data_IF_908501921395
#
_entry.id   IF_908501921395
#
_cell.length_a   1.000
_cell.length_b   1.000
_cell.length_c   1.000
_cell.angle_alpha   90.00
_cell.angle_beta   90.00
_cell.angle_gamma   90.00
#
_symmetry.space_group_name_H-M   'P 1'
#
loop_
_entity.id
_entity.type
_entity.pdbx_description
1 polymer ?
#
# COMPACT_ATOMS: atom_id res chain seq x y z
N UNK A 1 5.36 8.37 -7.85
CA UNK A 1 4.79 9.51 -7.55
C UNK A 1 4.34 9.42 -5.69
N UNK A 2 5.08 9.94 -5.01
CA UNK A 2 4.34 9.85 -3.04
C UNK A 2 3.24 10.82 -3.47
N UNK A 3 2.15 10.01 -2.42
CA UNK A 3 0.80 10.18 -1.62
C UNK A 3 0.93 11.63 -1.90
N UNK A 4 1.32 12.47 -1.45
CA UNK A 4 1.09 13.92 -1.55
C UNK A 4 1.02 14.75 -2.63
N UNK A 5 1.91 14.04 -3.89
CA UNK A 5 1.70 14.53 -5.11
C UNK A 5 0.28 14.64 -5.60
N UNK A 6 -0.07 13.02 -5.34
CA UNK A 6 -1.81 13.04 -5.77
C UNK A 6 -2.85 14.13 -4.75
N UNK A 7 -2.39 14.32 -3.80
CA UNK A 7 -3.39 15.13 -3.19
C UNK A 7 -3.08 16.33 -3.60
N UNK A 8 -1.84 16.90 -4.18
CA UNK A 8 -1.72 18.92 -4.81
C UNK A 8 -2.43 18.39 -6.05
N UNK A 9 -2.38 17.45 -6.66
CA UNK A 9 -2.79 17.02 -8.14
C UNK A 9 -4.46 17.27 -7.95
N UNK A 10 -4.86 16.59 -7.27
CA UNK A 10 -6.01 16.05 -7.26
C UNK A 10 -7.02 17.61 -6.46
N UNK A 11 -6.18 18.47 -5.27
CA UNK A 11 -6.93 19.49 -5.40
C UNK A 11 -6.74 20.40 -6.04
N UNK A 12 -5.70 20.62 -6.97
CA UNK A 12 -5.32 21.26 -7.67
C UNK A 12 -6.48 21.48 -9.07
N UNK A 13 -6.57 19.98 -9.65
CA UNK A 13 -7.47 20.19 -10.63
C UNK A 13 -8.95 20.15 -10.17
N UNK A 14 -9.39 20.01 -9.47
CA UNK A 14 -11.08 20.33 -8.50
C UNK A 14 -10.94 21.66 -8.36
N UNK A 15 -10.04 22.47 -7.62
CA UNK A 15 -10.46 24.03 -7.48
C UNK A 15 -10.37 24.77 -8.77
N UNK A 16 -9.38 24.36 -9.91
CA UNK A 16 -9.31 24.52 -11.64
C UNK A 16 -11.01 24.28 -11.69
N UNK A 17 -11.67 23.02 -11.65
CA UNK A 17 -13.13 22.55 -11.98
C UNK A 17 -13.72 23.92 -11.41
N UNK A 18 -13.94 24.36 -10.32
CA UNK A 18 -14.44 24.85 -9.90
C UNK A 18 -14.37 26.33 -10.49
N UNK A 19 -13.14 27.61 -10.28
CA UNK A 19 -12.82 28.22 -10.94
C UNK A 19 -13.56 28.74 -12.45
N UNK A 20 -13.24 26.92 -13.37
CA UNK A 20 -13.72 27.27 -14.44
C UNK A 20 -15.27 26.94 -14.80
N UNK A 21 -15.86 26.54 -13.84
CA UNK A 21 -17.27 26.59 -13.55
C UNK A 21 -18.22 28.15 -13.36
N UNK A 22 -16.81 28.75 -12.55
CA UNK A 22 -17.92 30.18 -11.75
C UNK A 22 -17.12 31.48 -13.34
N UNK A 23 -16.27 31.00 -14.22
CA UNK A 23 -15.83 31.62 -15.45
C UNK A 23 -16.70 31.35 -16.62
N UNK A 24 -17.28 30.28 -16.44
CA UNK A 24 -18.00 29.64 -17.68
C UNK A 24 -19.64 30.54 -17.69
N UNK A 25 -20.04 30.55 -16.03
CA UNK A 25 -21.43 30.85 -15.90
C UNK A 25 -20.94 32.43 -16.12
N UNK A 26 -19.72 33.45 -16.07
CA UNK A 26 -19.92 34.97 -16.06
C UNK A 26 -19.94 35.01 -17.43
N UNK A 27 -19.23 34.11 -18.63
CA UNK A 27 -19.78 33.77 -19.86
C UNK A 27 -20.47 33.71 -20.51
N UNK A 28 -21.58 33.00 -19.88
CA UNK A 28 -23.05 32.39 -20.62
C UNK A 28 -24.10 33.25 -20.25
N UNK A 29 -24.73 33.55 -21.76
CA UNK A 29 -26.22 34.39 -22.00
C UNK A 29 -27.47 33.35 -21.07
N UNK A 30 -27.66 34.40 -19.85
CA UNK A 30 -28.67 33.96 -19.40
C UNK A 30 -29.86 32.82 -19.97
N UNK A 31 -30.07 32.78 -21.38
CA UNK A 31 -30.81 32.04 -22.26
C UNK A 31 -30.15 30.74 -22.63
N UNK A 32 -28.90 30.24 -22.25
CA UNK A 32 -28.18 28.90 -22.08
C UNK A 32 -28.27 28.56 -20.61
N UNK A 33 -29.07 29.43 -19.66
CA UNK A 33 -28.91 28.43 -18.52
C UNK A 33 -30.69 28.02 -18.10
N UNK A 34 -31.21 27.73 -19.39
CA UNK A 34 -32.62 27.51 -18.86
C UNK A 34 -32.78 26.54 -18.29
N UNK A 35 -34.30 26.24 -17.14
CA UNK A 35 -34.03 25.35 -16.90
C UNK A 35 -33.97 23.50 -16.97
N UNK A 36 -34.65 23.36 -18.21
CA UNK A 36 -34.12 21.69 -19.10
C UNK A 36 -32.88 21.83 -19.09
N UNK A 37 -31.97 22.63 -19.74
CA UNK A 37 -30.49 22.28 -19.71
C UNK A 37 -29.29 21.79 -18.65
N UNK A 38 -29.87 22.97 -17.41
CA UNK A 38 -29.51 22.68 -16.29
C UNK A 38 -29.90 21.32 -15.48
N UNK A 39 -31.03 20.95 -15.60
CA UNK A 39 -31.86 19.62 -15.56
C UNK A 39 -30.90 18.64 -15.79
N UNK A 40 -30.89 18.59 -17.05
CA UNK A 40 -29.46 17.68 -18.21
C UNK A 40 -28.47 17.45 -17.40
N UNK A 41 -27.67 18.36 -17.17
CA UNK A 41 -26.37 18.99 -17.08
C UNK A 41 -26.15 18.31 -15.22
N UNK A 42 -27.36 18.33 -14.57
CA UNK A 42 -27.36 18.36 -12.71
C UNK A 42 -27.32 16.95 -12.57
N UNK A 43 -28.66 16.25 -13.83
CA UNK A 43 -28.96 14.66 -13.40
C UNK A 43 -27.57 14.27 -14.47
N UNK A 44 -27.26 14.65 -15.25
CA UNK A 44 -25.57 13.84 -15.42
C UNK A 44 -24.16 14.00 -14.64
N UNK A 45 -24.56 15.00 -13.81
CA UNK A 45 -23.43 15.05 -12.62
C UNK A 45 -24.05 14.08 -11.75
N UNK A 46 -24.75 14.57 -11.11
CA UNK A 46 -25.27 13.77 -10.28
C UNK A 46 -24.93 11.84 -10.07
N UNK A 47 -25.26 11.08 -11.90
CA UNK A 47 -25.16 10.37 -12.45
C UNK A 47 -23.13 10.08 -11.88
N UNK A 48 -22.40 11.05 -13.11
CA UNK A 48 -21.24 10.99 -12.04
C UNK A 48 -20.78 10.63 -10.49
N UNK A 49 -21.36 11.59 -10.31
CA UNK A 49 -21.20 11.20 -8.84
C UNK A 49 -21.49 10.08 -7.96
N UNK A 50 -22.44 9.29 -8.19
CA UNK A 50 -23.02 7.83 -8.10
C UNK A 50 -21.67 7.04 -8.15
N UNK A 51 -21.06 7.29 -9.58
CA UNK A 51 -20.07 6.32 -10.35
C UNK A 51 -19.10 6.31 -9.58
N UNK A 52 -18.24 7.73 -8.72
CA UNK A 52 -17.13 8.27 -8.71
C UNK A 52 -17.09 7.59 -7.03
N UNK A 53 -18.94 7.66 -6.14
CA UNK A 53 -18.52 6.76 -5.23
C UNK A 53 -18.36 5.65 -5.09
N UNK A 54 -18.94 4.50 -6.29
CA UNK A 54 -18.34 3.95 -6.08
C UNK A 54 -17.21 3.34 -6.66
N UNK A 55 -16.38 3.77 -7.37
CA UNK A 55 -14.94 4.08 -7.60
C UNK A 55 -13.84 4.17 -6.26
N UNK A 56 -14.48 5.21 -5.95
CA UNK A 56 -13.85 5.45 -5.14
C UNK A 56 -13.77 4.60 -3.97
N UNK A 57 -15.16 4.30 -3.45
CA UNK A 57 -15.28 2.86 -1.93
C UNK A 57 -14.28 1.36 -2.42
N UNK A 58 -14.43 1.19 -3.85
CA UNK A 58 -13.46 0.10 -4.18
C UNK A 58 -11.81 0.19 -4.47
N UNK A 59 -11.81 1.34 -4.82
CA UNK A 59 -10.36 1.95 -4.68
C UNK A 59 -9.66 1.68 -2.92
N UNK A 60 -10.72 2.23 -2.13
CA UNK A 60 -10.33 1.87 -1.10
C UNK A 60 -10.20 0.75 -0.47
N UNK A 61 -11.14 0.03 -0.56
CA UNK A 61 -11.23 -1.27 -0.41
C UNK A 61 -10.06 -2.32 -1.14
N UNK A 62 -9.77 -2.13 -1.88
CA UNK A 62 -8.82 -2.57 -3.04
C UNK A 62 -7.31 -1.95 -2.28
N UNK A 63 -6.91 -0.58 -1.56
CA UNK A 63 -5.99 -0.19 -1.11
C UNK A 63 -6.16 -1.09 0.23
N UNK A 64 -6.93 -1.25 1.06
CA UNK A 64 -6.76 -1.72 2.28
C UNK A 64 -6.94 -3.33 2.28
N UNK A 65 -7.30 -3.81 1.43
CA UNK A 65 -6.84 -5.46 1.11
C UNK A 65 -5.65 -5.73 0.78
N UNK A 66 -4.58 -4.86 -0.10
CA UNK A 66 -3.76 -4.71 -0.42
C UNK A 66 -2.78 -4.95 0.85
N UNK A 67 -3.17 -3.81 1.56
CA UNK A 67 -2.27 -3.10 2.40
C UNK A 67 -2.61 -4.57 3.95
N UNK A 68 -3.57 -5.28 3.83
CA UNK A 68 -3.73 -6.02 5.07
C UNK A 68 -3.20 -7.14 4.56
N UNK A 69 -2.84 -7.53 3.11
CA UNK A 69 -2.21 -8.85 2.79
C UNK A 69 -0.74 -8.86 3.27
N UNK A 70 -0.25 -7.56 2.57
CA UNK A 70 1.28 -7.51 3.37
C UNK A 70 1.63 -7.04 4.47
N UNK A 71 0.71 -7.14 5.45
CA UNK A 71 0.95 -7.17 7.00
C UNK A 71 0.82 -8.71 7.06
N UNK A 72 -0.17 -9.17 7.11
CA UNK A 72 -0.10 -10.59 6.97
C UNK A 72 0.87 -11.25 6.81
N UNK A 73 1.55 -11.18 5.37
CA UNK A 73 2.72 -11.55 4.79
C UNK A 73 3.73 -11.44 5.53
N UNK A 74 3.93 -10.67 5.88
CA UNK A 74 5.10 -9.92 6.94
C UNK A 74 4.96 -10.67 8.33
N UNK A 75 3.71 -10.61 9.27
CA UNK A 75 3.52 -11.36 10.33
C UNK A 75 3.59 -12.66 10.52
N UNK A 76 3.13 -13.27 9.21
CA UNK A 76 3.82 -14.79 9.15
C UNK A 76 5.34 -14.64 8.70
N UNK A 77 5.89 -14.07 8.22
CA UNK A 77 7.53 -14.26 7.87
C UNK A 77 7.99 -13.95 9.41
N UNK A 78 7.51 -12.97 10.66
CA UNK A 78 8.29 -12.75 11.68
C UNK A 78 7.85 -14.73 12.64
N UNK A 79 6.19 -15.12 12.25
CA UNK A 79 6.66 -16.08 13.18
C UNK A 79 6.80 -17.04 12.83
N UNK A 80 7.17 -17.32 11.42
CA UNK A 80 7.97 -18.39 11.07
C UNK A 80 9.17 -18.27 11.74
N UNK A 81 9.70 -17.16 11.21
CA UNK A 81 11.23 -17.17 11.92
C UNK A 81 11.54 -17.00 13.44
N UNK A 82 10.52 -16.78 14.74
CA UNK A 82 10.29 -16.87 15.46
C UNK A 82 10.67 -18.75 15.93
N UNK A 83 9.70 -19.49 15.36
CA UNK A 83 9.03 -20.96 15.56
C UNK A 83 10.49 -21.51 14.90
N UNK A 84 11.51 -21.25 14.18
CA UNK A 84 12.42 -21.72 13.59
C UNK A 84 13.39 -21.66 14.54
N UNK A 85 13.67 -20.35 15.40
CA UNK A 85 14.64 -20.06 16.28
C UNK A 85 14.33 -21.33 17.66
N UNK A 86 12.88 -21.17 17.95
CA UNK A 86 13.01 -22.42 18.73
C UNK A 86 12.50 -23.87 18.64
N UNK A 87 12.85 -24.13 17.33
CA UNK A 87 12.74 -25.27 17.31
C UNK A 87 14.41 -25.75 16.79
N UNK A 88 15.57 -24.61 16.20
CA UNK A 88 16.77 -24.86 16.79
C UNK A 88 17.20 -24.60 18.23
N UNK A 89 16.63 -24.29 19.19
CA UNK A 89 16.61 -24.36 20.03
C UNK A 89 16.46 -25.36 21.23
N UNK A 90 15.64 -26.44 20.62
CA UNK A 90 15.32 -27.09 21.28
C UNK A 90 16.73 -28.25 20.74
N UNK A 91 16.76 -27.94 19.21
CA UNK A 91 17.62 -29.06 18.62
C UNK A 91 18.84 -29.05 19.52
N UNK A 92 19.50 -28.27 20.42
CA UNK A 92 20.22 -28.29 21.37
C UNK A 92 21.53 -27.41 20.51
N UNK A 93 22.76 -28.15 21.24
CA UNK A 93 24.08 -26.83 21.29
C UNK A 93 24.85 -27.39 19.58
N UNK A 94 24.30 -28.19 18.97
CA UNK A 94 25.03 -28.96 17.04
C UNK A 94 24.00 -27.23 16.76
N UNK A 95 23.21 -26.45 17.16
CA UNK A 95 22.20 -25.44 16.18
C UNK A 95 22.76 -24.49 16.72
N UNK A 96 23.46 -23.87 17.13
CA UNK A 96 24.18 -22.31 17.93
C UNK A 96 24.52 -21.93 16.77
N UNK A 97 25.52 -23.28 15.75
CA UNK A 97 25.81 -21.67 14.43
C UNK A 97 25.01 -21.65 13.35
N UNK A 98 23.95 -22.07 13.00
CA UNK A 98 22.79 -22.15 12.29
C UNK A 98 21.91 -20.40 13.21
N UNK A 99 21.93 -20.89 14.30
CA UNK A 99 21.32 -19.74 14.99
C UNK A 99 21.71 -18.35 14.69
N UNK A 100 22.80 -18.45 15.29
CA UNK A 100 24.21 -16.81 15.26
C UNK A 100 23.54 -16.68 13.23
N UNK A 101 23.98 -17.79 12.17
CA UNK A 101 23.50 -17.40 10.80
C UNK A 101 22.26 -16.81 10.86
N UNK A 102 21.39 -16.97 10.99
CA UNK A 102 19.69 -16.62 11.09
C UNK A 102 19.68 -15.70 11.66
N UNK A 103 20.10 -15.29 13.16
CA UNK A 103 20.24 -13.74 13.52
C UNK A 103 20.97 -12.73 13.25
N UNK A 104 21.94 -13.29 11.78
CA UNK A 104 22.80 -12.07 11.28
C UNK A 104 21.56 -12.37 9.88
N UNK A 105 21.21 -12.91 9.34
CA UNK A 105 20.40 -12.76 8.45
C UNK A 105 18.96 -11.85 8.40
N UNK A 106 18.43 -12.33 9.62
CA UNK A 106 17.37 -11.60 9.63
C UNK A 106 16.81 -10.06 9.64
N UNK A 107 18.19 -9.02 10.15
CA UNK A 107 18.12 -7.88 9.96
C UNK A 107 18.56 -6.94 9.02
N UNK A 108 19.14 -8.22 7.94
CA UNK A 108 19.86 -8.01 6.61
C UNK A 108 18.75 -7.84 5.79
N UNK A 109 18.08 -9.12 5.80
CA UNK A 109 16.90 -9.34 4.96
C UNK A 109 15.69 -7.99 4.88
N UNK A 110 15.11 -8.03 6.39
CA UNK A 110 14.39 -6.80 6.08
C UNK A 110 14.85 -5.45 6.23
N UNK A 111 16.39 -4.99 6.25
CA UNK A 111 16.62 -3.94 6.00
C UNK A 111 16.40 -3.57 3.92
N UNK A 112 16.36 -4.72 3.48
CA UNK A 112 16.05 -5.05 2.33
C UNK A 112 15.59 -5.13 1.59
N UNK A 113 14.41 -5.83 2.48
CA UNK A 113 12.80 -5.48 1.75
C UNK A 113 12.51 -4.34 1.86
N UNK A 114 12.96 -3.92 3.12
CA UNK A 114 12.22 -2.21 3.12
C UNK A 114 13.35 -1.27 2.08
N UNK A 115 14.14 -1.28 1.92
CA UNK A 115 14.96 -0.70 0.75
C UNK A 115 14.17 -0.78 -0.51
N UNK A 116 14.04 -2.43 -0.56
CA UNK A 116 13.31 -2.39 -2.07
C UNK A 116 11.93 -2.21 -2.07
N UNK A 117 11.53 -2.00 -1.18
CA UNK A 117 9.60 -1.55 -1.22
C UNK A 117 9.37 0.01 -0.97
N UNK A 118 10.76 0.75 -0.30
CA UNK A 118 11.05 2.16 -0.32
C UNK A 118 10.99 2.77 -1.52
N UNK A 119 12.18 2.60 -2.19
CA UNK A 119 12.77 2.81 -3.75
C UNK A 119 12.10 2.41 -4.53
N UNK A 120 10.78 2.67 -4.99
CA UNK A 120 9.86 2.42 -6.47
C UNK A 120 10.65 2.77 -7.25
N UNK A 121 12.33 2.70 -7.30
CA UNK A 121 12.86 3.46 -8.63
C UNK A 121 14.70 3.07 -9.22
N UNK A 122 14.53 1.51 -8.63
CA UNK A 122 15.68 0.87 -9.26
C UNK A 122 15.10 -0.86 -9.68
N UNK A 123 14.73 -0.24 -11.31
CA UNK A 123 14.79 -1.87 -12.28
C UNK A 123 15.70 -2.41 -12.22
N UNK A 124 16.17 -3.29 -10.88
CA UNK A 124 17.13 -4.35 -11.11
C UNK A 124 18.24 -4.19 -9.58
N UNK A 125 17.12 -4.93 -9.04
CA UNK A 125 18.02 -6.70 -8.00
C UNK A 125 16.79 -7.68 -8.18
N UNK A 126 17.05 -8.21 -9.57
CA UNK A 126 16.70 -9.86 -9.47
C UNK A 126 16.77 -10.25 -8.33
N UNK A 127 15.47 -11.07 -7.98
CA UNK A 127 15.45 -12.10 -6.43
C UNK A 127 17.26 -12.69 -6.36
N UNK A 128 18.22 -11.99 -5.57
CA UNK A 128 19.40 -12.61 -5.44
C UNK A 128 19.24 -13.24 -4.93
N UNK A 129 19.68 -14.33 -4.57
CA UNK A 129 19.23 -15.65 -3.55
C UNK A 129 20.60 -14.94 -2.87
N UNK A 130 19.64 -14.99 -1.43
CA UNK A 130 20.64 -14.51 -0.28
C UNK A 130 21.82 -15.22 -0.18
N UNK A 131 22.61 -14.86 -0.67
CA UNK A 131 24.27 -15.82 -0.12
C UNK A 131 23.65 -16.52 1.16
N UNK A 132 23.29 -15.25 2.31
CA UNK A 132 23.10 -15.96 3.64
C UNK A 132 22.05 -16.12 3.95
N UNK A 133 20.84 -16.51 3.12
CA UNK A 133 19.50 -17.56 3.02
C UNK A 133 19.90 -18.71 2.44
N UNK A 134 20.84 -19.11 1.00
CA UNK A 134 21.73 -19.68 0.67
C UNK A 134 22.54 -20.89 1.61
N UNK A 135 23.07 -19.92 3.15
CA UNK A 135 24.54 -20.50 3.87
C UNK A 135 23.67 -21.36 4.80
N UNK A 136 22.06 -20.67 5.32
CA UNK A 136 21.38 -21.13 5.97
C UNK A 136 20.87 -21.83 5.88
N UNK A 137 20.18 -22.26 4.18
CA UNK A 137 19.33 -23.63 3.73
C UNK A 137 20.65 -24.61 4.09
N UNK A 138 21.82 -24.07 3.25
CA UNK A 138 23.38 -25.42 3.86
C UNK A 138 23.45 -25.98 4.63
N UNK A 139 23.09 -24.95 6.40
CA UNK A 139 23.86 -24.72 7.42
C UNK A 139 22.70 -25.82 8.32
N UNK A 140 21.62 -25.28 7.53
CA UNK A 140 20.35 -26.28 7.98
C UNK A 140 20.22 -28.28 7.74
N UNK A 141 20.63 -28.12 6.20
CA UNK A 141 20.93 -29.40 5.45
C UNK A 141 22.10 -30.58 6.48
N UNK A 142 23.31 -29.43 6.58
CA UNK A 142 24.61 -30.18 7.49
C UNK A 142 24.08 -30.21 9.22
N UNK A 143 22.76 -30.42 9.32
CA UNK A 143 22.68 -30.57 11.04
C UNK A 143 22.15 -32.18 10.88
N UNK A 144 23.16 -33.19 11.16
CA UNK A 144 23.43 -34.69 12.01
C UNK A 144 22.09 -35.03 13.10
N UNK A 145 21.27 -35.62 12.74
CA UNK A 145 21.00 -35.69 14.00
C UNK A 145 21.46 -37.27 14.41
N UNK A 146 21.98 -37.04 15.66
CA UNK A 146 22.90 -38.17 16.85
C UNK A 146 21.47 -38.34 17.72
N UNK A 147 20.28 -38.17 17.89
CA UNK A 147 19.47 -38.80 18.96
C UNK A 147 17.73 -38.92 17.81
N UNK A 148 16.80 -39.65 18.89
CA UNK A 148 15.92 -39.84 18.07
C UNK A 148 14.94 -38.57 18.29
N UNK A 149 14.66 -37.58 19.24
CA UNK A 149 14.29 -36.47 19.22
C UNK A 149 14.65 -35.36 18.60
N UNK A 150 16.24 -35.28 18.30
CA UNK A 150 16.57 -34.48 16.90
C UNK A 150 15.88 -34.83 15.29
N UNK A 151 16.12 -36.62 15.01
CA UNK A 151 15.54 -37.05 13.96
C UNK A 151 14.27 -36.62 13.66
N UNK A 152 12.83 -36.17 14.74
CA UNK A 152 12.15 -35.55 14.96
C UNK A 152 12.35 -34.23 14.52
N UNK A 153 12.87 -33.33 15.10
CA UNK A 153 13.22 -31.96 15.22
C UNK A 153 13.92 -31.29 13.97
N UNK A 154 14.87 -32.40 12.71
CA UNK A 154 15.33 -31.96 11.88
C UNK A 154 13.78 -30.96 10.78
N UNK A 155 13.09 -32.69 10.32
CA UNK A 155 12.08 -31.96 9.29
C UNK A 155 11.44 -30.71 9.53
N UNK A 156 11.20 -30.85 11.43
CA UNK A 156 10.31 -29.37 11.09
C UNK A 156 10.85 -27.82 11.08
N UNK A 157 12.35 -28.33 11.10
CA UNK A 157 13.32 -27.11 11.24
C UNK A 157 13.54 -27.11 9.46
N UNK A 158 13.15 -28.20 8.77
CA UNK A 158 13.26 -27.74 7.33
C UNK A 158 12.10 -27.06 7.18
N UNK A 159 10.93 -27.56 7.39
CA UNK A 159 9.63 -27.11 6.72
C UNK A 159 9.82 -25.51 7.34
N UNK A 160 10.18 -24.96 8.49
CA UNK A 160 9.89 -24.04 8.74
C UNK A 160 11.03 -22.97 8.14
N UNK A 161 11.92 -23.35 7.63
CA UNK A 161 12.89 -22.67 6.82
C UNK A 161 12.83 -22.58 5.26
N UNK A 162 11.39 -23.35 4.86
CA UNK A 162 10.58 -23.58 3.57
C UNK A 162 9.58 -22.84 3.56
N UNK A 163 9.19 -22.15 5.20
CA UNK A 163 7.72 -21.76 4.81
C UNK A 163 8.39 -19.67 5.07
N UNK A 164 9.80 -19.66 5.34
CA UNK A 164 10.40 -18.30 5.51
C UNK A 164 10.75 -18.08 4.60
N UNK A 165 11.28 -18.68 3.50
CA UNK A 165 11.97 -18.96 2.40
C UNK A 165 10.25 -18.02 1.17
N UNK A 166 9.42 -19.14 1.38
CA UNK A 166 8.22 -18.71 0.64
C UNK A 166 7.50 -17.47 1.04
N UNK A 167 7.44 -16.86 2.53
CA UNK A 167 7.04 -15.82 2.80
C UNK A 167 7.79 -14.57 2.25
N UNK A 168 8.93 -14.69 1.80
CA UNK A 168 9.70 -13.65 1.88
C UNK A 168 9.54 -13.83 0.54
N UNK A 169 9.74 -14.32 -0.53
CA UNK A 169 8.67 -14.75 -2.38
C UNK A 169 7.84 -13.95 -2.17
N UNK A 170 6.56 -14.36 -1.53
CA UNK A 170 5.52 -13.31 -1.78
C UNK A 170 5.29 -12.28 -1.62
N UNK A 171 6.35 -12.04 -0.33
CA UNK A 171 6.54 -10.19 -0.46
C UNK A 171 7.19 -9.45 -0.94
N UNK A 172 7.77 -10.23 -2.19
CA UNK A 172 8.41 -9.86 -3.38
C UNK A 172 7.89 -9.70 -4.74
N UNK A 173 6.90 -11.41 -4.92
CA UNK A 173 6.48 -11.45 -5.71
C UNK A 173 4.71 -10.39 -5.72
N UNK A 174 4.01 -9.79 -4.85
CA UNK A 174 3.16 -9.22 -4.69
C UNK A 174 3.44 -7.14 -4.45
N UNK A 175 4.43 -7.16 -5.29
CA UNK A 175 5.22 -6.02 -5.49
C UNK A 175 4.95 -4.92 -6.26
N UNK A 176 4.18 -5.32 -7.26
CA UNK A 176 3.80 -4.72 -8.54
C UNK A 176 2.45 -4.74 -8.93
N UNK A 177 1.55 -4.45 -7.58
CA UNK A 177 0.52 -3.57 -7.80
C UNK A 177 0.36 -2.72 -8.02
N UNK A 178 0.82 -1.92 -9.29
CA UNK A 178 1.12 -0.28 -9.11
C UNK A 178 -0.48 0.09 -9.31
N UNK A 179 -0.40 1.08 -7.81
CA UNK A 179 -1.83 2.07 -8.25
C UNK A 179 -2.51 2.25 -9.45
N UNK A 180 -4.02 1.48 -9.25
CA UNK A 180 -5.00 1.84 -10.60
C UNK A 180 -4.55 3.36 -10.96
N UNK A 181 -3.90 3.94 -11.77
CA UNK A 181 -3.46 5.16 -11.74
C UNK A 181 -4.34 5.41 -12.83
N UNK A 182 -4.66 4.73 -13.88
CA UNK A 182 -5.53 4.80 -14.63
C UNK A 182 -6.78 5.62 -14.07
N UNK A 183 -7.37 4.32 -12.85
CA UNK A 183 -8.34 4.71 -12.70
C UNK A 183 -8.66 5.73 -11.68
N UNK A 184 -7.31 6.27 -10.99
CA UNK A 184 -7.03 7.75 -10.05
C UNK A 184 -7.34 8.89 -10.97
N UNK A 185 -7.27 8.78 -11.98
CA UNK A 185 -6.62 10.00 -13.22
C UNK A 185 -8.43 10.23 -13.87
N UNK A 186 -8.89 9.13 -14.06
CA UNK A 186 -10.63 9.17 -14.51
C UNK A 186 -11.41 9.65 -13.63
N UNK A 187 -11.19 9.61 -12.45
CA UNK A 187 -11.76 9.43 -11.09
C UNK A 187 -11.65 11.15 -10.62
N UNK A 188 -9.98 11.63 -10.74
CA UNK A 188 -9.91 12.69 -10.17
C UNK A 188 -10.69 14.19 -11.62
N UNK A 189 -10.49 13.51 -12.75
CA UNK A 189 -11.38 14.08 -13.85
C UNK A 189 -12.54 14.68 -13.97
N UNK A 190 -13.61 12.62 -13.46
CA UNK A 190 -15.24 13.32 -13.36
C UNK A 190 -15.39 13.70 -11.80
N UNK A 191 -14.59 13.86 -10.80
CA UNK A 191 -14.80 14.96 -9.48
C UNK A 191 -14.38 16.52 -10.03
N UNK A 192 -13.18 16.62 -11.10
CA UNK A 192 -13.36 18.09 -11.83
C UNK A 192 -14.87 18.52 -12.21
N UNK A 193 -15.23 17.46 -13.38
CA UNK A 193 -16.59 17.69 -14.13
C UNK A 193 -17.50 17.71 -12.98
N UNK A 194 -17.53 17.26 -12.10
CA UNK A 194 -19.40 17.77 -10.82
C UNK A 194 -18.52 18.93 -10.50
N UNK A 195 -17.29 19.34 -10.01
CA UNK A 195 -17.32 20.49 -8.99
C UNK A 195 -17.45 21.92 -10.28
N UNK A 196 -17.02 21.76 -11.79
CA UNK A 196 -17.15 22.25 -12.40
C UNK A 196 -18.73 22.76 -12.48
N UNK A 197 -19.82 21.65 -12.45
CA UNK A 197 -21.15 21.73 -12.92
C UNK A 197 -21.51 21.98 -11.68
N UNK A 198 -21.31 22.17 -10.30
CA UNK A 198 -21.98 22.47 -9.22
C UNK A 198 -21.41 23.82 -9.33
N UNK A 199 -20.48 24.59 -9.23
CA UNK A 199 -20.02 26.07 -9.97
C UNK A 199 -20.45 26.78 -11.05
N UNK A 200 -20.92 25.91 -11.92
CA UNK A 200 -21.43 27.06 -13.09
C UNK A 200 -22.98 27.25 -12.87
N UNK A 201 -23.75 26.62 -12.31
CA UNK A 201 -24.92 26.85 -11.60
C UNK A 201 -25.33 27.53 -10.08
N UNK A 202 -24.53 28.00 -9.48
CA UNK A 202 -24.51 28.74 -8.55
C UNK A 202 -24.06 30.37 -8.17
N UNK A 203 -24.24 31.18 -7.47
CA UNK A 203 -23.69 32.57 -7.87
C UNK A 203 -22.54 32.47 -7.16
N UNK A 204 -21.61 32.92 -7.58
CA UNK A 204 -20.43 33.25 -6.90
C UNK A 204 -20.42 34.10 -5.99
N UNK A 205 -20.66 33.06 -4.26
CA UNK A 205 -20.69 34.31 -3.21
C UNK A 205 -19.77 33.76 -2.11
N UNK A 206 -19.14 34.32 -1.66
CA UNK A 206 -17.78 34.32 -0.66
C UNK A 206 -18.34 32.80 -0.06
N UNK A 207 -19.44 32.42 0.77
CA UNK A 207 -19.64 31.15 1.49
C UNK A 207 -19.71 29.74 0.41
N UNK A 208 -20.10 30.11 -1.11
CA UNK A 208 -20.56 29.02 -1.78
C UNK A 208 -18.77 28.76 -1.72
N UNK A 209 -18.33 29.55 -2.57
CA UNK A 209 -16.26 29.34 -2.99
C UNK A 209 -15.78 28.90 -1.78
N UNK A 210 -15.63 29.19 -0.39
CA UNK A 210 -15.23 28.50 0.68
C UNK A 210 -15.85 26.96 0.89
N UNK A 211 -17.23 26.79 0.75
CA UNK A 211 -18.04 25.59 0.66
C UNK A 211 -17.18 24.72 -0.32
N UNK A 212 -16.91 25.12 -1.61
CA UNK A 212 -16.49 24.07 -2.80
C UNK A 212 -15.25 23.88 -2.33
N UNK A 213 -14.46 24.88 -1.96
CA UNK A 213 -12.93 24.38 -1.39
C UNK A 213 -12.41 23.12 -0.06
N UNK A 214 -13.97 23.31 0.54
CA UNK A 214 -13.70 22.30 2.08
C UNK A 214 -13.56 20.81 1.01
N UNK A 215 -15.41 21.36 0.64
CA UNK A 215 -15.58 19.91 -0.35
C UNK A 215 -14.36 19.06 -0.75
N UNK A 216 -13.74 19.91 -1.72
CA UNK A 216 -12.39 19.82 -2.53
C UNK A 216 -11.23 19.03 -1.66
N UNK A 217 -10.88 19.90 -0.71
CA UNK A 217 -10.38 19.54 -0.13
C UNK A 217 -10.67 18.30 0.59
N UNK A 218 -11.78 17.99 1.37
CA UNK A 218 -12.04 16.58 1.57
C UNK A 218 -12.03 15.19 0.95
N UNK A 219 -12.22 15.51 -0.34
CA UNK A 219 -12.20 14.36 -0.87
C UNK A 219 -11.03 14.50 -1.91
N UNK A 220 -9.80 15.50 -1.64
CA UNK A 220 -9.05 15.15 -2.35
C UNK A 220 -8.09 14.48 -0.88
N UNK A 221 -8.17 14.64 -0.18
CA UNK A 221 -7.75 13.59 1.40
C UNK A 221 -7.98 12.44 1.51
N UNK A 222 -9.37 11.90 1.07
CA UNK A 222 -9.59 10.68 0.74
C UNK A 222 -9.21 10.02 -0.38
N UNK A 223 -8.55 10.51 -1.90
CA UNK A 223 -7.84 10.62 -2.21
C UNK A 223 -6.30 10.18 -2.37
N UNK A 224 -5.75 11.60 -1.23
CA UNK A 224 -4.58 10.96 -0.44
C UNK A 224 -4.49 9.53 0.29
N UNK A 225 -5.66 9.36 0.96
CA UNK A 225 -5.27 7.93 2.06
C UNK A 225 -5.86 6.62 0.98
N UNK A 226 -6.10 6.63 -0.21
CA UNK A 226 -6.12 5.87 -1.01
C UNK A 226 -4.67 5.46 -1.80
N UNK A 227 -4.30 6.59 -1.91
CA UNK A 227 -2.91 6.60 -2.56
C UNK A 227 -1.77 6.30 -1.61
N UNK A 228 -2.28 6.84 -0.07
CA UNK A 228 -1.30 5.97 0.87
C UNK A 228 -1.20 5.02 1.68
N UNK A 229 -2.44 4.36 1.40
CA UNK A 229 -2.79 2.71 1.43
C UNK A 229 -1.71 1.92 0.92
N UNK A 230 -1.74 2.40 -0.66
CA UNK A 230 -0.78 1.74 -1.42
C UNK A 230 0.28 1.62 -1.38
N UNK A 231 0.71 2.42 -0.60
CA UNK A 231 2.49 2.38 0.03
C UNK A 231 2.49 1.90 1.31
N UNK A 232 2.03 1.11 1.55
CA UNK A 232 2.46 0.32 2.94
C UNK A 232 3.88 0.28 3.37
N UNK A 233 4.83 0.44 2.84
CA UNK A 233 5.98 0.68 2.97
C UNK A 233 7.39 2.27 3.07
N UNK A 234 5.90 3.19 2.70
CA UNK A 234 6.34 4.50 2.64
C UNK A 234 5.66 5.22 2.86
N UNK A 235 3.90 5.16 3.07
CA UNK A 235 3.04 5.84 3.36
C UNK A 235 2.99 6.40 5.10
N UNK A 236 2.01 6.90 5.11
CA UNK A 236 1.85 7.62 6.80
C UNK A 236 1.40 6.77 7.77
N UNK A 237 0.09 5.42 6.78
CA UNK A 237 -0.23 4.47 7.27
C UNK A 237 1.30 3.36 7.41
N UNK A 238 2.38 3.31 7.81
CA UNK A 238 3.57 2.67 7.45
C UNK A 238 2.92 1.10 8.44
N UNK A 239 3.48 0.04 7.41
CA UNK A 239 3.43 -0.72 8.55
C UNK A 239 4.66 -1.28 9.01
N UNK A 240 4.39 -1.07 10.85
CA UNK A 240 5.28 -0.74 11.98
C UNK A 240 6.40 -1.95 12.16
N UNK A 241 7.63 -1.68 11.52
CA UNK A 241 8.79 -2.29 12.09
C UNK A 241 9.15 -2.80 13.19
N UNK A 242 8.12 -1.91 14.91
CA UNK A 242 8.27 -2.23 15.88
C UNK A 242 7.48 -3.61 16.30
N UNK A 243 6.62 -3.96 15.22
CA UNK A 243 5.88 -5.73 15.50
C UNK A 243 7.05 -6.50 15.14
N UNK A 244 8.11 -6.27 14.23
CA UNK A 244 9.31 -7.11 13.78
C UNK A 244 10.33 -7.22 14.92
N UNK A 245 10.42 -6.06 15.38
CA UNK A 245 11.54 -5.88 16.17
C UNK A 245 11.24 -6.45 17.63
N UNK A 246 9.88 -6.40 18.01
CA UNK A 246 9.14 -6.94 19.26
C UNK A 246 8.67 -8.53 19.24
N UNK A 247 8.38 -8.48 17.99
CA UNK A 247 8.75 -10.51 17.30
C UNK A 247 10.03 -10.97 17.60
N UNK A 248 11.26 -10.47 16.76
CA UNK A 248 12.51 -10.54 17.56
C UNK A 248 12.94 -9.74 18.68
N UNK A 249 12.39 -9.42 19.27
CA UNK A 249 13.34 -9.18 20.71
C UNK A 249 13.32 -10.80 21.53
N UNK A 250 12.66 -11.37 21.44
CA UNK A 250 13.07 -12.92 22.49
C UNK A 250 14.48 -13.40 21.63
N UNK A 251 14.50 -12.98 20.66
CA UNK A 251 15.84 -13.39 19.34
C UNK A 251 17.53 -12.53 20.19
N UNK A 252 17.29 -11.84 20.72
CA UNK A 252 18.05 -11.18 21.37
C UNK A 252 18.69 -11.60 22.52
#
# INVERSE_FOLDING_TARGET
MTSGWIFLISFASIAAGVVLGMTLRARLPAFHLSGDTKEVIRLGAGLLATLAAVVISLMIASAKNSYDQQDAHFRQLAANIVLADRLLAQYGPEAVGVRKLMRQAVPAAMDRIWREKTTSSSPSTAFSANSVAEQLHHAIEMLSPDNDAQRELKPRIVEASADIAHARLLLFADSDTPIMTPFLLILIFWLTVIFTSFSLFVEPGAVVVTALLVFALSVSSGLFLIADLSQPFAGLMQISSELLRNALAPLN
#
